data_IF_504500124054
#
_entry.id   IF_504500124054
#
_cell.length_a   1.000
_cell.length_b   1.000
_cell.length_c   1.000
_cell.angle_alpha   90.00
_cell.angle_beta   90.00
_cell.angle_gamma   90.00
#
_symmetry.space_group_name_H-M   'P 1'
#
loop_
_entity.id
_entity.type
_entity.pdbx_description
1 polymer ?
#
# COMPACT_ATOMS: atom_id res chain seq x y z
N UNK A 1 -6.83 8.07 2.52
CA UNK A 1 -7.72 7.90 3.66
C UNK A 1 -8.12 8.77 4.51
N UNK A 2 -9.48 9.11 4.21
CA UNK A 2 -9.87 10.39 4.89
C UNK A 2 -10.34 10.09 6.51
N UNK A 3 -9.94 8.94 7.09
CA UNK A 3 -9.85 8.56 8.52
C UNK A 3 -8.58 8.66 9.33
N UNK A 4 -7.58 8.84 8.50
CA UNK A 4 -6.40 9.19 9.17
C UNK A 4 -6.24 10.42 8.78
N UNK A 5 -6.36 11.26 10.40
CA UNK A 5 -5.93 12.79 10.88
C UNK A 5 -5.08 13.51 9.95
N UNK A 6 -4.99 14.63 9.36
CA UNK A 6 -3.97 15.62 9.09
C UNK A 6 -2.99 15.69 9.11
N UNK A 7 -2.86 15.71 11.20
CA UNK A 7 -1.53 16.07 11.52
C UNK A 7 -0.77 14.83 11.63
N UNK A 8 -1.22 13.60 11.51
CA UNK A 8 -0.80 12.42 11.67
C UNK A 8 -0.15 12.12 10.05
N UNK A 9 -1.12 13.15 9.32
CA UNK A 9 -0.25 12.53 7.98
C UNK A 9 1.12 13.62 7.71
N UNK A 10 0.73 14.72 8.31
CA UNK A 10 2.01 16.02 8.27
C UNK A 10 3.35 14.58 9.17
N UNK A 11 3.03 14.35 10.25
CA UNK A 11 4.20 13.07 10.75
C UNK A 11 4.55 12.14 9.81
N UNK A 12 3.86 11.82 9.32
CA UNK A 12 4.33 10.56 8.04
C UNK A 12 4.74 10.28 7.09
N UNK A 13 4.22 11.92 6.10
CA UNK A 13 4.45 12.22 4.68
C UNK A 13 6.04 12.42 4.73
N UNK A 14 6.73 13.21 5.50
CA UNK A 14 8.52 12.87 5.34
C UNK A 14 9.08 11.85 5.58
N UNK A 15 8.74 10.66 6.36
CA UNK A 15 9.30 9.36 6.36
C UNK A 15 8.48 8.55 5.19
N UNK A 16 7.09 8.56 4.43
CA UNK A 16 7.26 8.05 3.26
C UNK A 16 8.35 8.26 2.27
N UNK A 17 7.95 10.16 2.10
CA UNK A 17 9.44 10.44 0.92
C UNK A 17 10.36 9.89 1.37
N UNK A 18 11.14 9.84 2.27
CA UNK A 18 12.37 9.22 2.60
C UNK A 18 12.05 7.88 1.81
N UNK A 19 11.49 7.10 2.35
CA UNK A 19 11.37 5.63 2.24
C UNK A 19 11.43 5.29 0.50
N UNK A 20 10.07 6.43 -0.25
CA UNK A 20 10.16 6.43 -1.79
C UNK A 20 11.31 6.86 -2.45
N UNK A 21 12.37 7.62 -1.88
CA UNK A 21 13.62 8.02 -2.26
C UNK A 21 14.40 6.89 -2.21
N UNK A 22 14.62 6.14 -1.36
CA UNK A 22 15.55 4.89 -1.38
C UNK A 22 15.12 3.66 -2.74
N UNK A 23 13.68 3.48 -2.49
CA UNK A 23 12.96 2.57 -3.46
C UNK A 23 13.17 3.16 -4.77
N UNK A 24 13.19 4.17 -4.81
CA UNK A 24 13.57 4.64 -6.42
C UNK A 24 15.16 4.86 -7.02
N UNK A 25 15.80 4.04 -5.97
CA UNK A 25 17.39 3.79 -6.42
C UNK A 25 17.46 2.18 -7.14
N UNK A 26 16.46 1.72 -6.60
CA UNK A 26 16.22 -0.05 -6.38
C UNK A 26 15.70 -0.30 -7.98
N UNK A 27 16.59 -1.15 -8.73
CA UNK A 27 16.12 -1.42 -9.83
C UNK A 27 14.68 -2.32 -10.21
N UNK A 28 14.33 -1.73 -11.22
CA UNK A 28 12.38 -2.10 -10.93
C UNK A 28 11.93 -3.65 -11.15
N UNK A 29 12.78 -4.69 -11.67
CA UNK A 29 12.96 -6.10 -10.82
C UNK A 29 13.05 -6.55 -10.04
N UNK A 30 13.51 -5.80 -9.19
CA UNK A 30 13.74 -6.05 -7.76
C UNK A 30 13.03 -5.73 -6.74
N UNK A 31 12.65 -4.00 -6.74
CA UNK A 31 11.57 -3.40 -5.88
C UNK A 31 10.53 -4.02 -5.24
N UNK A 32 9.60 -4.71 -6.18
CA UNK A 32 8.74 -5.61 -5.78
C UNK A 32 9.09 -6.56 -4.58
N UNK A 33 10.22 -7.71 -4.38
CA UNK A 33 10.90 -8.44 -3.36
C UNK A 33 11.04 -7.44 -1.94
N UNK A 34 12.11 -6.01 -2.72
CA UNK A 34 12.24 -5.43 -1.60
C UNK A 34 11.22 -4.74 -0.73
N UNK A 35 10.41 -4.41 -1.53
CA UNK A 35 9.08 -3.82 -0.58
C UNK A 35 8.15 -4.51 0.14
N UNK A 36 7.98 -6.02 -0.73
CA UNK A 36 7.90 -7.35 0.30
C UNK A 36 8.48 -7.42 1.81
N UNK A 37 9.72 -7.24 1.35
CA UNK A 37 10.67 -7.85 2.76
C UNK A 37 10.87 -6.34 3.39
N UNK A 38 10.47 -4.57 3.60
CA UNK A 38 10.60 -4.21 4.29
C UNK A 38 8.91 -3.46 4.88
N UNK A 39 7.81 -3.82 3.97
CA UNK A 39 6.37 -3.89 4.66
C UNK A 39 6.58 -5.28 6.16
N UNK A 40 7.00 -6.08 5.63
CA UNK A 40 7.07 -7.76 6.55
C UNK A 40 7.85 -7.13 7.37
N UNK A 41 9.38 -6.68 7.54
CA UNK A 41 9.98 -5.92 8.65
C UNK A 41 9.37 -5.00 9.16
N UNK A 42 9.07 -4.18 8.79
CA UNK A 42 7.57 -2.89 9.44
C UNK A 42 6.76 -3.74 10.32
N UNK A 43 5.46 -4.78 9.99
CA UNK A 43 4.57 -5.55 10.42
C UNK A 43 5.25 -6.35 11.49
N UNK A 44 6.09 -6.90 11.33
CA UNK A 44 7.02 -7.88 12.54
C UNK A 44 7.56 -6.76 13.50
N UNK A 45 7.87 -5.80 13.82
CA UNK A 45 8.53 -4.82 14.02
C UNK A 45 7.20 -4.18 15.35
N UNK A 46 6.07 -4.04 14.52
CA UNK A 46 4.87 -3.45 15.11
C UNK A 46 3.95 -4.32 15.94
N UNK A 47 3.84 -5.56 15.42
CA UNK A 47 3.14 -6.93 15.80
C UNK A 47 3.65 -8.22 16.95
N UNK A 48 3.74 -8.13 18.25
CA UNK A 48 3.86 -9.31 18.83
C UNK A 48 3.40 -10.56 18.16
N UNK A 49 4.33 -12.09 18.25
CA UNK A 49 3.74 -12.80 17.52
C UNK A 49 2.44 -13.45 18.62
N UNK A 50 1.41 -14.03 18.10
CA UNK A 50 0.00 -14.04 18.34
C UNK A 50 -0.98 -14.30 17.08
N UNK A 51 -1.75 -15.20 17.44
CA UNK A 51 -2.91 -15.52 15.93
C UNK A 51 -3.83 -14.28 16.09
N UNK A 52 -4.46 -13.57 17.11
CA UNK A 52 -5.22 -12.01 17.16
C UNK A 52 -4.36 -11.13 16.32
N UNK A 53 -2.78 -11.34 16.67
CA UNK A 53 -1.93 -10.05 15.61
C UNK A 53 -1.73 -10.47 14.37
N UNK A 54 -1.89 -11.95 14.44
CA UNK A 54 -1.83 -12.40 12.46
C UNK A 54 -3.05 -12.21 12.14
N UNK A 55 -4.01 -12.38 12.37
CA UNK A 55 -5.58 -12.04 11.72
C UNK A 55 -5.64 -10.69 11.56
N UNK A 56 -5.11 -9.98 12.39
CA UNK A 56 -5.27 -8.05 12.39
C UNK A 56 -3.99 -7.86 11.23
N UNK A 57 -3.51 -8.24 10.83
CA UNK A 57 -2.43 -7.79 9.67
C UNK A 57 -2.61 -8.44 8.50
N UNK A 58 -3.64 -9.51 8.62
CA UNK A 58 -4.02 -10.50 7.30
C UNK A 58 -5.39 -8.96 6.95
N UNK A 59 -5.80 -8.72 8.00
CA UNK A 59 -7.40 -7.96 7.40
C UNK A 59 -6.71 -6.59 6.86
N UNK A 60 -5.77 -6.32 7.63
CA UNK A 60 -5.19 -5.21 7.27
C UNK A 60 -4.50 -4.90 5.92
N UNK A 61 -3.86 -6.11 5.69
CA UNK A 61 -3.46 -6.07 4.36
C UNK A 61 -4.49 -5.96 3.07
N UNK A 62 -5.61 -6.93 3.34
CA UNK A 62 -6.65 -6.91 2.68
C UNK A 62 -7.33 -5.51 2.59
N UNK A 63 -7.61 -4.81 3.93
CA UNK A 63 -8.33 -3.40 3.45
C UNK A 63 -7.25 -2.32 2.47
N UNK A 64 -5.18 -2.71 2.63
CA UNK A 64 -5.16 -1.86 1.45
C UNK A 64 -5.16 -2.20 0.67
N UNK A 65 -4.71 -3.59 0.06
CA UNK A 65 -5.46 -4.28 -1.22
C UNK A 65 -6.54 -3.51 -1.57
N UNK A 66 -7.76 -3.65 -1.29
CA UNK A 66 -9.26 -3.19 -1.57
C UNK A 66 -9.14 -1.61 -1.40
N UNK A 67 -8.91 -1.12 -0.90
CA UNK A 67 -8.57 0.38 -0.95
C UNK A 67 -7.84 0.78 -2.38
N UNK A 68 -6.56 0.08 -2.67
CA UNK A 68 -5.56 0.39 -3.52
C UNK A 68 -6.71 0.15 -4.77
N UNK A 69 -7.52 -0.89 -4.58
CA UNK A 69 -8.46 -1.14 -5.94
C UNK A 69 -9.48 -0.28 -6.40
N UNK A 70 -10.14 0.42 -5.47
CA UNK A 70 -11.48 0.77 -5.17
C UNK A 70 -11.29 2.54 -5.61
N UNK A 71 -9.74 2.82 -5.53
CA UNK A 71 -9.11 4.29 -5.79
C UNK A 71 -8.21 4.89 -6.41
N UNK A 72 -7.80 3.53 -6.75
CA UNK A 72 -6.94 3.95 -8.01
C UNK A 72 -6.68 3.18 -9.45
N UNK A 73 -7.56 1.62 -8.93
CA UNK A 73 -7.39 0.72 -10.36
C UNK A 73 -8.69 0.77 -11.04
N UNK A 74 -9.78 1.01 -10.35
CA UNK A 74 -10.97 1.49 -10.82
C UNK A 74 -11.22 2.38 -11.21
N UNK A 75 -10.86 3.59 -10.85
CA UNK A 75 -10.84 4.48 -11.56
C UNK A 75 -9.71 4.70 -12.95
N UNK A 76 -8.99 4.17 -12.80
CA UNK A 76 -8.36 4.05 -14.31
C UNK A 76 -9.08 2.90 -15.14
N UNK A 77 -9.51 2.06 -14.75
CA UNK A 77 -10.44 1.14 -15.07
C UNK A 77 -11.25 1.68 -16.49
N UNK A 78 -12.11 2.49 -15.31
CA UNK A 78 -13.12 3.28 -16.16
C UNK A 78 -13.01 4.71 -17.04
N UNK A 79 -11.55 5.33 -16.66
CA UNK A 79 -10.98 5.91 -17.78
C UNK A 79 -10.91 4.99 -19.40
N UNK A 80 -10.45 3.93 -19.09
CA UNK A 80 -9.72 2.66 -20.02
C UNK A 80 -11.01 2.34 -20.83
N UNK A 81 -12.29 1.74 -20.26
CA UNK A 81 -13.52 1.92 -20.69
C UNK A 81 -13.73 3.02 -21.26
N UNK A 82 -13.98 4.12 -21.37
CA UNK A 82 -14.83 4.91 -21.86
C UNK A 82 -13.51 5.22 -23.49
N UNK A 83 -12.32 4.93 -23.09
CA UNK A 83 -11.72 5.15 -24.55
C UNK A 83 -11.27 3.68 -25.41
N UNK A 84 -12.02 2.18 -25.15
CA UNK A 84 -11.46 1.10 -25.57
C UNK A 84 -12.34 0.29 -25.84
N UNK A 85 -13.81 1.02 -25.61
CA UNK A 85 -14.86 0.02 -25.10
C UNK A 85 -14.83 -0.82 -23.41
N UNK A 86 -16.18 -1.13 -23.08
CA UNK A 86 -16.24 -2.09 -22.03
C UNK A 86 -15.99 -3.99 -22.50
N UNK A 87 -15.83 -4.85 -21.72
CA UNK A 87 -16.03 -6.08 -22.42
C UNK A 87 -17.43 -6.31 -23.14
N UNK A 88 -17.78 -6.12 -24.13
CA UNK A 88 -18.84 -6.85 -24.43
C UNK A 88 -19.15 -8.15 -25.06
#
# INVERSE_FOLDING_TARGET
MPYVKREKRVELDPLINQVVDVFKKIAEEERDGCLNYFMTRVLKALYAPSYFNYERVMGLLSCIQHEYYRRWVAAYEDNKIKLHGDIE
#
